data_IF_811997550856
#
_entry.id   IF_811997550856
#
_cell.length_a   1.000
_cell.length_b   1.000
_cell.length_c   1.000
_cell.angle_alpha   90.00
_cell.angle_beta   90.00
_cell.angle_gamma   90.00
#
_symmetry.space_group_name_H-M   'P 1'
#
loop_
_entity.id
_entity.type
_entity.pdbx_description
1 polymer ?
#
# COMPACT_ATOMS: atom_id res chain seq x y z
N UNK A 1 -35.70 2.95 -9.10
CA UNK A 1 -34.67 3.40 -10.82
C UNK A 1 -34.99 5.21 -10.99
N UNK A 2 -36.37 5.30 -11.07
CA UNK A 2 -36.77 6.95 -11.59
C UNK A 2 -36.21 7.89 -11.47
N UNK A 3 -36.16 8.06 -9.77
CA UNK A 3 -35.69 9.03 -9.31
C UNK A 3 -34.29 9.93 -9.61
N UNK A 4 -33.34 8.84 -9.51
CA UNK A 4 -31.71 9.13 -9.78
C UNK A 4 -31.95 9.31 -11.29
N UNK A 5 -32.36 9.58 -11.94
CA UNK A 5 -32.27 9.55 -13.74
C UNK A 5 -32.64 11.19 -13.87
N UNK A 6 -33.46 11.25 -13.57
CA UNK A 6 -34.34 12.52 -13.41
C UNK A 6 -33.22 13.72 -12.59
N UNK A 7 -32.23 13.36 -11.70
CA UNK A 7 -31.33 14.18 -11.46
C UNK A 7 -29.79 14.49 -12.31
N UNK A 8 -29.92 13.30 -13.09
CA UNK A 8 -28.46 13.06 -13.35
C UNK A 8 -28.93 12.16 -14.91
N UNK A 9 -29.69 13.55 -16.14
CA UNK A 9 -30.26 12.89 -17.35
C UNK A 9 -29.25 12.68 -18.42
N UNK A 10 -28.04 12.84 -18.09
CA UNK A 10 -27.08 12.47 -18.98
C UNK A 10 -25.77 11.43 -18.50
N UNK A 11 -26.64 10.38 -17.72
CA UNK A 11 -25.75 9.79 -17.06
C UNK A 11 -25.52 8.42 -18.06
N UNK A 12 -26.66 8.13 -18.98
CA UNK A 12 -26.78 6.90 -19.29
C UNK A 12 -25.75 6.65 -20.80
N UNK A 13 -25.89 8.02 -21.25
CA UNK A 13 -24.50 8.69 -22.38
C UNK A 13 -22.95 8.30 -21.95
N UNK A 14 -22.95 9.12 -20.80
CA UNK A 14 -21.83 9.06 -20.20
C UNK A 14 -20.94 7.66 -19.89
N UNK A 15 -21.59 6.60 -19.49
CA UNK A 15 -21.44 5.24 -19.50
C UNK A 15 -21.30 4.33 -20.80
N UNK A 16 -21.89 4.81 -21.89
CA UNK A 16 -21.39 4.14 -23.10
C UNK A 16 -20.38 5.09 -23.90
N UNK A 17 -19.76 6.58 -23.60
CA UNK A 17 -19.14 6.55 -24.07
C UNK A 17 -17.29 6.11 -23.51
N UNK A 18 -16.56 5.83 -24.40
CA UNK A 18 -15.53 5.33 -24.05
C UNK A 18 -14.39 6.67 -23.38
N UNK A 19 -14.40 6.40 -22.45
CA UNK A 19 -12.92 7.68 -21.58
C UNK A 19 -11.78 7.71 -22.20
N UNK A 20 -11.44 8.90 -22.91
CA UNK A 20 -10.46 9.03 -23.27
C UNK A 20 -9.38 8.51 -22.06
N UNK A 21 -8.17 7.54 -23.17
CA UNK A 21 -6.99 6.77 -22.04
C UNK A 21 -6.23 8.45 -21.12
N UNK A 22 -6.20 8.53 -19.59
CA UNK A 22 -5.67 9.27 -18.87
C UNK A 22 -4.71 9.52 -19.99
N UNK A 23 -3.79 10.56 -19.73
CA UNK A 23 -2.75 11.31 -19.67
C UNK A 23 -1.36 10.48 -19.78
N UNK A 24 -0.76 9.75 -20.12
CA UNK A 24 0.65 8.39 -20.23
C UNK A 24 0.81 9.84 -18.86
N UNK A 25 1.43 8.70 -18.04
CA UNK A 25 1.98 9.23 -16.33
C UNK A 25 2.84 10.68 -16.75
N UNK A 26 1.77 11.95 -15.87
CA UNK A 26 3.10 12.72 -15.11
C UNK A 26 3.21 11.68 -14.13
N UNK A 27 4.74 12.09 -14.18
CA UNK A 27 5.76 11.30 -12.95
C UNK A 27 4.54 11.61 -11.66
N UNK A 28 3.96 10.45 -11.14
CA UNK A 28 3.97 11.00 -9.52
C UNK A 28 4.99 11.10 -9.28
N UNK A 29 5.34 12.13 -8.19
CA UNK A 29 6.14 12.50 -6.98
C UNK A 29 6.24 11.39 -6.43
N UNK A 30 6.66 10.08 -6.08
CA UNK A 30 6.81 9.24 -4.99
C UNK A 30 7.03 10.21 -4.09
N UNK A 31 6.28 10.66 -3.14
CA UNK A 31 6.85 11.50 -1.94
C UNK A 31 8.04 10.26 -1.59
N UNK A 32 8.53 10.19 -1.35
CA UNK A 32 9.67 9.50 -0.63
C UNK A 32 9.89 9.87 1.23
N UNK A 33 8.88 8.81 1.51
CA UNK A 33 8.91 8.90 3.28
C UNK A 33 9.69 9.14 3.85
N UNK A 34 9.86 9.26 4.77
CA UNK A 34 11.22 9.62 5.66
C UNK A 34 11.79 7.93 5.79
N UNK A 35 12.95 7.45 5.45
CA UNK A 35 13.34 6.47 5.16
C UNK A 35 13.44 6.04 6.98
N UNK A 36 12.58 5.20 7.44
CA UNK A 36 12.60 4.88 8.90
C UNK A 36 14.08 4.23 8.91
N UNK A 37 15.14 4.33 9.79
CA UNK A 37 16.17 3.73 9.97
C UNK A 37 15.73 2.37 10.97
N UNK A 38 16.17 1.36 9.94
CA UNK A 38 16.31 0.29 10.30
C UNK A 38 16.74 -0.19 11.52
N UNK A 39 16.12 -0.65 12.57
CA UNK A 39 16.81 -1.22 13.75
C UNK A 39 18.54 -1.04 13.83
N UNK A 40 19.71 -1.35 14.25
CA UNK A 40 21.31 -1.63 13.65
C UNK A 40 20.99 -2.94 13.57
N UNK A 41 20.30 -3.62 12.11
CA UNK A 41 20.40 -4.88 11.67
C UNK A 41 22.02 -5.31 11.25
N UNK A 42 22.79 -6.26 11.56
CA UNK A 42 23.91 -6.53 11.14
C UNK A 42 23.39 -6.77 9.12
N UNK A 43 24.17 -5.66 8.86
CA UNK A 43 23.66 -5.50 7.44
C UNK A 43 24.18 -7.12 6.57
N UNK A 44 24.58 -8.41 7.29
CA UNK A 44 24.76 -9.39 6.71
C UNK A 44 23.93 -10.56 7.38
N UNK A 45 23.11 -10.41 7.96
CA UNK A 45 22.33 -10.64 8.31
C UNK A 45 20.91 -10.73 7.51
N UNK A 46 20.11 -11.88 7.18
CA UNK A 46 18.97 -11.51 6.45
C UNK A 46 17.58 -11.21 7.57
N UNK A 47 16.96 -10.77 6.52
CA UNK A 47 16.33 -9.59 6.75
C UNK A 47 15.21 -10.72 7.84
N UNK A 48 14.40 -10.19 9.28
CA UNK A 48 13.46 -10.83 9.75
C UNK A 48 12.20 -12.21 9.03
N UNK A 49 11.85 -11.26 8.40
CA UNK A 49 11.19 -11.76 7.54
C UNK A 49 11.43 -12.36 6.13
N UNK A 50 12.91 -12.50 5.84
CA UNK A 50 12.97 -12.73 4.74
C UNK A 50 13.60 -11.99 3.32
N UNK A 51 13.40 -12.79 2.34
CA UNK A 51 13.15 -12.09 1.10
C UNK A 51 12.08 -12.16 0.65
N UNK A 52 10.98 -11.08 0.01
CA UNK A 52 10.03 -11.05 -0.83
C UNK A 52 10.04 -12.27 -2.11
N UNK A 53 9.46 -13.16 -2.25
CA UNK A 53 9.66 -13.93 -3.73
C UNK A 53 8.44 -13.18 -4.88
N UNK A 54 7.16 -12.70 -3.89
CA UNK A 54 6.14 -12.73 -5.39
C UNK A 54 5.01 -11.99 -4.72
N UNK A 55 3.77 -11.63 -4.61
CA UNK A 55 2.35 -11.25 -4.65
C UNK A 55 1.61 -12.01 -4.91
N UNK A 56 0.47 -12.70 -4.12
CA UNK A 56 -0.69 -13.68 -4.30
C UNK A 56 -1.57 -12.61 -4.14
N UNK A 57 -2.88 -12.98 -5.60
CA UNK A 57 -4.19 -12.15 -5.60
C UNK A 57 -3.78 -10.96 -5.02
N UNK A 58 -2.77 -10.30 -4.96
CA UNK A 58 -3.12 -8.35 -4.43
C UNK A 58 -3.10 -8.37 -3.28
N UNK A 59 -2.98 -9.89 -2.37
CA UNK A 59 -3.12 -9.54 -1.07
C UNK A 59 -2.36 -9.94 -0.09
N UNK A 60 -1.39 -10.67 -0.05
CA UNK A 60 -0.44 -11.56 -0.02
C UNK A 60 0.67 -11.02 -0.35
N UNK A 61 2.04 -11.38 0.64
CA UNK A 61 2.80 -10.84 0.15
C UNK A 61 3.96 -12.85 0.65
N UNK A 62 4.15 -13.25 -0.61
CA UNK A 62 5.47 -14.22 -0.27
C UNK A 62 6.62 -14.14 -0.03
N UNK A 63 7.37 -14.85 1.13
CA UNK A 63 8.83 -14.46 1.57
C UNK A 63 8.98 -15.87 1.72
N UNK A 64 10.28 -15.90 1.67
CA UNK A 64 11.14 -16.99 1.97
C UNK A 64 11.96 -16.90 3.29
N UNK A 65 12.53 -17.03 4.61
CA UNK A 65 13.31 -16.58 5.54
C UNK A 65 13.79 -18.58 5.53
N UNK A 66 15.33 -18.34 6.65
CA UNK A 66 15.61 -19.69 6.91
C UNK A 66 15.17 -20.65 8.02
N UNK A 67 13.88 -19.98 7.89
CA UNK A 67 12.42 -21.53 8.85
C UNK A 67 11.89 -21.57 7.93
N UNK A 68 11.60 -21.32 6.43
CA UNK A 68 10.94 -21.70 5.25
C UNK A 68 10.38 -20.59 4.91
N UNK A 69 8.36 -20.88 4.17
CA UNK A 69 8.26 -19.79 4.00
C UNK A 69 7.01 -19.27 4.41
N UNK A 70 6.91 -17.70 4.51
CA UNK A 70 6.32 -16.82 5.10
C UNK A 70 5.19 -16.39 4.46
N UNK A 71 4.09 -16.17 4.88
CA UNK A 71 2.90 -15.30 3.84
C UNK A 71 2.40 -14.10 4.88
N UNK A 72 2.72 -13.16 4.01
CA UNK A 72 2.19 -11.50 5.16
C UNK A 72 1.06 -11.03 4.24
N UNK A 73 -0.02 -10.89 5.25
CA UNK A 73 -1.23 -10.17 4.95
C UNK A 73 -0.93 -8.74 4.83
N UNK A 74 -0.88 -8.15 3.53
CA UNK A 74 -0.26 -6.74 3.51
C UNK A 74 -1.39 -5.60 4.63
N UNK A 75 -2.73 -5.73 4.22
CA UNK A 75 -3.52 -4.24 4.63
C UNK A 75 -2.71 -5.13 5.95
N UNK A 76 -2.99 -5.60 7.17
CA UNK A 76 -2.24 -5.54 8.85
C UNK A 76 -0.91 -5.41 8.56
N UNK A 77 -0.48 -5.71 7.85
CA UNK A 77 1.49 -5.58 8.04
C UNK A 77 1.27 -3.50 8.03
N UNK A 78 0.46 -3.29 6.73
CA UNK A 78 0.68 -1.35 6.49
C UNK A 78 -0.22 -0.85 7.64
N UNK A 79 -1.17 -1.57 8.43
CA UNK A 79 -1.57 -1.10 9.33
C UNK A 79 -0.89 -0.52 11.03
N UNK A 80 -0.47 -1.60 10.70
CA UNK A 80 0.74 -2.16 12.01
C UNK A 80 1.69 -1.14 11.82
N UNK A 81 2.46 -1.12 10.75
CA UNK A 81 3.31 -0.29 10.44
C UNK A 81 2.98 1.09 10.90
N UNK A 82 2.03 1.67 10.15
CA UNK A 82 1.26 2.86 10.57
C UNK A 82 0.93 3.20 11.74
N UNK A 83 0.23 2.17 13.05
CA UNK A 83 0.25 2.21 13.94
C UNK A 83 1.45 2.76 14.66
N UNK A 84 2.14 1.66 14.09
CA UNK A 84 3.27 2.30 15.34
C UNK A 84 4.23 3.32 15.25
N UNK A 85 4.58 3.42 14.28
CA UNK A 85 4.75 5.46 13.75
C UNK A 85 4.20 6.34 14.11
N UNK A 86 2.68 6.54 13.89
CA UNK A 86 1.98 7.56 14.79
C UNK A 86 2.46 7.28 16.11
N UNK A 87 2.40 6.00 16.73
CA UNK A 87 2.41 6.06 18.33
C UNK A 87 3.59 6.64 18.97
N UNK A 88 4.80 6.43 18.11
CA UNK A 88 6.40 6.64 18.27
C UNK A 88 6.49 8.52 18.18
N UNK A 89 5.87 8.51 17.06
CA UNK A 89 5.90 10.13 16.79
C UNK A 89 5.16 11.02 17.61
N UNK A 90 3.49 10.08 18.55
CA UNK A 90 3.00 10.62 20.06
C UNK A 90 4.12 10.77 21.24
N UNK A 91 4.29 9.75 21.00
CA UNK A 91 5.50 9.56 22.35
C UNK A 91 6.80 10.74 22.19
N UNK A 92 7.32 10.89 21.27
CA UNK A 92 8.33 11.95 21.37
C UNK A 92 7.94 13.31 21.44
N UNK A 93 6.40 13.90 20.91
CA UNK A 93 5.91 14.88 20.70
C UNK A 93 5.37 15.48 22.34
N UNK A 94 5.20 14.40 23.16
CA UNK A 94 4.96 14.56 24.85
C UNK A 94 6.04 15.11 25.56
N UNK A 95 7.28 14.70 25.23
CA UNK A 95 8.98 15.13 25.78
C UNK A 95 9.17 16.51 25.59
#
# INVERSE_FOLDING_TARGET
>A
MQGYQALHPDHEETLLTPQPSAPRAESYEVREAPLTTMPDADPTAPPPLGFALGQLHGIYILAQNAQGLVLVDMHAAHERIVYERMKTQLAAAKD
#
